data_IF_016591000023
#
_entry.id   IF_016591000023
#
_cell.length_a   1.000
_cell.length_b   1.000
_cell.length_c   1.000
_cell.angle_alpha   90.00
_cell.angle_beta   90.00
_cell.angle_gamma   90.00
#
_symmetry.space_group_name_H-M   'P 1'
#
loop_
_entity.id
_entity.type
_entity.pdbx_description
1 polymer ?
#
# COMPACT_ATOMS: atom_id res chain seq x y z
N UNK A 1 -32.19 -8.42 3.42
CA UNK A 1 -31.22 -9.22 2.53
C UNK A 1 -30.02 -8.61 1.91
N UNK A 2 -29.32 -9.51 1.88
CA UNK A 2 -27.63 -8.62 1.33
C UNK A 2 -27.12 -8.17 -0.07
N UNK A 3 -26.71 -7.35 -0.18
CA UNK A 3 -26.57 -6.82 -1.00
C UNK A 3 -26.29 -7.84 -2.76
N UNK A 4 -25.18 -9.00 -1.96
CA UNK A 4 -24.87 -9.59 -2.73
C UNK A 4 -25.75 -11.43 -2.91
N UNK A 5 -27.02 -11.30 -2.63
CA UNK A 5 -27.65 -12.54 -2.95
C UNK A 5 -28.93 -12.66 -3.10
N UNK A 6 -29.30 -11.29 -2.81
CA UNK A 6 -30.83 -10.99 -3.75
C UNK A 6 -31.24 -9.64 -3.74
N UNK A 7 -31.63 -9.38 -5.21
CA UNK A 7 -32.63 -9.71 -5.78
C UNK A 7 -32.64 -8.73 -7.56
N UNK A 8 -33.31 -9.42 -8.73
CA UNK A 8 -33.41 -9.17 -10.41
C UNK A 8 -32.71 -7.97 -10.66
N UNK A 9 -32.03 -7.19 -10.01
CA UNK A 9 -31.49 -6.33 -10.78
C UNK A 9 -30.42 -5.98 -11.62
N UNK A 10 -30.16 -6.12 -12.80
CA UNK A 10 -28.55 -5.56 -13.56
C UNK A 10 -27.63 -4.99 -12.97
N UNK A 11 -28.00 -3.61 -11.95
CA UNK A 11 -26.61 -3.23 -11.61
C UNK A 11 -26.30 -4.12 -9.90
N UNK A 12 -25.83 -5.33 -10.18
CA UNK A 12 -25.81 -6.28 -8.63
C UNK A 12 -24.01 -6.40 -9.01
N UNK A 13 -23.59 -6.14 -7.77
CA UNK A 13 -21.77 -7.04 -8.00
C UNK A 13 -22.44 -8.58 -8.28
N UNK A 14 -21.31 -9.19 -9.09
CA UNK A 14 -21.02 -10.13 -9.39
C UNK A 14 -20.41 -10.70 -10.83
N UNK A 15 -19.98 -11.83 -11.28
CA UNK A 15 -19.34 -11.94 -12.19
C UNK A 15 -20.32 -11.54 -13.56
N UNK A 16 -19.42 -11.23 -14.52
CA UNK A 16 -20.63 -10.43 -15.37
C UNK A 16 -21.12 -11.61 -16.30
N UNK A 17 -22.59 -11.64 -16.46
CA UNK A 17 -22.80 -12.66 -17.39
C UNK A 17 -23.59 -11.86 -18.98
N UNK A 18 -22.63 -12.27 -19.94
CA UNK A 18 -23.58 -11.79 -20.94
C UNK A 18 -22.75 -10.52 -21.88
N UNK A 19 -23.16 -10.38 -22.27
CA UNK A 19 -22.64 -8.79 -23.01
C UNK A 19 -22.03 -7.42 -22.29
N UNK A 20 -20.73 -7.26 -21.80
CA UNK A 20 -20.22 -6.24 -21.03
C UNK A 20 -20.77 -4.88 -21.06
N UNK A 21 -21.05 -4.49 -22.57
CA UNK A 21 -21.67 -3.28 -23.07
C UNK A 21 -22.83 -3.08 -22.93
N UNK A 22 -23.75 -3.92 -22.48
CA UNK A 22 -24.91 -4.01 -22.43
C UNK A 22 -25.70 -3.55 -21.10
N UNK A 23 -25.93 -2.22 -21.20
CA UNK A 23 -26.23 -1.02 -19.57
C UNK A 23 -25.63 -0.30 -19.02
N UNK A 24 -24.01 -0.27 -19.45
CA UNK A 24 -23.42 0.80 -19.67
C UNK A 24 -24.43 1.98 -19.25
N UNK A 25 -24.13 2.85 -18.82
CA UNK A 25 -25.36 3.89 -18.32
C UNK A 25 -24.98 5.12 -18.43
N UNK A 26 -23.44 5.35 -17.96
CA UNK A 26 -22.67 6.37 -17.68
C UNK A 26 -21.08 6.13 -17.93
N UNK A 27 -20.41 6.85 -17.68
CA UNK A 27 -19.06 7.28 -17.57
C UNK A 27 -18.67 8.00 -16.21
N UNK A 28 -18.24 7.38 -15.70
CA UNK A 28 -17.47 7.54 -13.83
C UNK A 28 -15.92 8.06 -14.24
N UNK A 29 -15.85 9.56 -13.77
CA UNK A 29 -14.22 9.63 -13.59
C UNK A 29 -14.16 9.60 -12.47
N UNK A 30 -12.85 8.58 -11.89
CA UNK A 30 -12.32 8.25 -10.54
C UNK A 30 -10.79 8.82 -11.05
N UNK A 31 -10.22 9.54 -9.74
CA UNK A 31 -9.29 10.45 -9.38
C UNK A 31 -8.74 9.07 -8.20
N UNK A 32 -7.85 8.40 -8.88
CA UNK A 32 -7.36 6.93 -8.34
C UNK A 32 -5.54 7.41 -8.57
N UNK A 33 -4.63 6.36 -7.47
CA UNK A 33 -3.21 6.74 -8.03
C UNK A 33 -2.64 5.51 -8.99
N UNK A 34 -2.66 5.92 -10.22
CA UNK A 34 -1.98 5.08 -11.01
C UNK A 34 -0.73 4.90 -11.04
N UNK A 35 -0.35 3.21 -11.16
CA UNK A 35 1.57 2.86 -11.12
C UNK A 35 1.40 2.44 -13.02
N UNK A 36 2.74 3.41 -12.94
CA UNK A 36 3.25 3.24 -14.67
C UNK A 36 4.53 2.30 -14.67
N UNK A 37 5.10 1.78 -13.61
CA UNK A 37 6.06 0.79 -13.87
C UNK A 37 6.49 0.18 -12.24
N UNK A 38 6.51 -1.01 -11.95
CA UNK A 38 7.29 -1.74 -10.77
C UNK A 38 8.11 -2.47 -10.76
N UNK A 39 9.00 -2.13 -10.31
CA UNK A 39 9.73 -3.89 -10.17
C UNK A 39 10.12 -4.39 -8.36
N UNK A 40 10.41 -5.69 -8.43
CA UNK A 40 10.74 -5.95 -6.99
C UNK A 40 11.71 -6.84 -7.03
N UNK A 41 12.74 -6.15 -6.11
CA UNK A 41 13.93 -6.95 -6.09
C UNK A 41 14.17 -7.81 -4.80
N UNK A 42 14.31 -8.84 -4.63
CA UNK A 42 15.13 -10.12 -3.54
C UNK A 42 16.42 -9.99 -3.34
N UNK A 43 17.01 -9.78 -2.28
CA UNK A 43 18.44 -10.28 -2.34
C UNK A 43 18.36 -11.03 -0.82
N UNK A 44 19.22 -12.28 -0.27
CA UNK A 44 19.68 -12.52 0.83
C UNK A 44 21.24 -11.71 1.37
N UNK A 45 21.36 -10.92 2.04
CA UNK A 45 22.60 -10.55 2.51
C UNK A 45 22.76 -11.02 4.05
N UNK A 46 24.36 -11.46 4.16
CA UNK A 46 24.71 -11.41 5.59
C UNK A 46 26.35 -10.94 6.07
N UNK A 47 25.97 -10.64 7.11
CA UNK A 47 26.75 -9.86 7.88
C UNK A 47 26.10 -8.45 8.09
N UNK A 48 24.55 -8.34 7.96
CA UNK A 48 24.07 -6.99 8.30
C UNK A 48 24.20 -6.70 9.69
N UNK A 49 24.43 -5.63 9.89
CA UNK A 49 25.00 -4.75 11.24
C UNK A 49 23.33 -3.68 11.32
N UNK A 50 22.94 -4.36 12.48
CA UNK A 50 21.78 -3.50 13.15
C UNK A 50 21.97 -3.12 14.48
N UNK A 51 21.95 -1.53 14.49
CA UNK A 51 21.97 -1.41 15.74
C UNK A 51 20.83 -0.79 16.00
N UNK A 52 20.53 -1.65 17.62
CA UNK A 52 19.19 -1.66 18.15
C UNK A 52 18.74 0.13 19.32
N UNK A 53 17.75 -0.12 19.52
CA UNK A 53 17.16 1.02 20.74
C UNK A 53 16.03 0.36 21.23
N UNK A 54 15.41 1.87 21.69
CA UNK A 54 14.30 1.67 22.65
C UNK A 54 13.91 -0.35 23.07
N UNK A 55 14.64 -0.81 23.86
CA UNK A 55 14.49 -1.95 24.31
C UNK A 55 13.40 -1.98 25.40
N UNK A 56 12.33 -3.01 24.82
CA UNK A 56 11.31 -3.44 25.91
C UNK A 56 11.35 -4.60 26.37
N UNK A 57 11.11 -4.95 27.85
CA UNK A 57 11.19 -4.52 28.60
C UNK A 57 12.86 -3.70 28.79
N UNK A 58 12.41 -2.62 29.73
CA UNK A 58 13.83 -1.68 29.88
C UNK A 58 14.88 -2.45 30.41
N UNK A 59 16.43 -1.86 29.91
CA UNK A 59 17.54 -2.82 30.64
C UNK A 59 17.25 -4.00 30.83
N UNK A 60 17.57 -5.18 29.48
CA UNK A 60 17.82 -5.92 29.42
C UNK A 60 19.30 -6.74 30.27
N UNK A 61 18.91 -7.86 30.55
CA UNK A 61 20.47 -8.57 31.06
C UNK A 61 21.31 -9.16 30.03
N UNK A 62 22.65 -8.72 29.97
CA UNK A 62 23.40 -9.44 28.95
C UNK A 62 24.03 -10.41 28.82
N UNK A 63 24.22 -11.25 28.35
CA UNK A 63 24.44 -11.10 26.89
C UNK A 63 22.98 -11.41 26.11
N UNK A 64 22.57 -10.52 25.00
CA UNK A 64 21.29 -10.84 24.69
C UNK A 64 21.71 -11.97 23.06
N UNK A 65 20.37 -12.97 23.32
CA UNK A 65 20.29 -13.66 22.35
C UNK A 65 19.39 -13.79 21.35
N UNK A 66 19.59 -13.17 20.19
CA UNK A 66 18.93 -13.20 18.90
C UNK A 66 17.73 -14.11 18.24
N UNK A 67 16.35 -13.93 18.59
CA UNK A 67 15.41 -14.79 18.05
C UNK A 67 14.52 -14.36 16.84
N UNK A 68 14.71 -13.40 16.33
CA UNK A 68 14.04 -13.12 14.90
C UNK A 68 14.22 -11.40 14.66
N UNK A 69 14.73 -11.22 13.75
CA UNK A 69 14.17 -9.01 13.07
C UNK A 69 13.01 -9.67 11.98
N UNK A 70 12.10 -8.57 12.27
CA UNK A 70 11.13 -8.68 10.94
C UNK A 70 10.80 -6.73 11.05
N UNK A 71 9.95 -6.68 10.06
CA UNK A 71 9.53 -5.43 9.96
C UNK A 71 9.22 -5.04 11.07
N UNK A 72 9.09 -3.47 11.32
CA UNK A 72 8.05 -2.88 12.55
C UNK A 72 6.81 -2.90 12.14
N UNK A 73 5.78 -3.14 12.86
CA UNK A 73 4.28 -3.27 12.07
C UNK A 73 3.87 -1.64 12.61
N UNK A 74 2.70 -1.52 11.35
CA UNK A 74 2.41 -0.26 10.87
C UNK A 74 3.41 0.97 10.78
N UNK A 75 4.15 0.15 10.26
CA UNK A 75 5.53 1.48 10.29
C UNK A 75 5.65 1.62 9.18
N UNK A 76 5.61 2.52 7.56
CA UNK A 76 5.90 2.48 6.65
C UNK A 76 7.68 2.83 6.24
N UNK A 77 8.12 2.12 5.29
CA UNK A 77 9.57 2.51 4.42
C UNK A 77 9.69 3.78 4.33
N UNK A 78 10.97 4.42 4.65
CA UNK A 78 11.08 5.67 3.73
C UNK A 78 12.06 6.28 2.95
N UNK A 79 12.10 6.55 2.10
CA UNK A 79 12.86 6.86 1.02
C UNK A 79 13.68 8.04 0.95
N UNK A 80 15.21 8.21 1.22
CA UNK A 80 15.48 9.38 1.22
C UNK A 80 16.65 9.35 -0.21
N UNK A 81 17.63 10.94 -0.57
CA UNK A 81 18.58 10.32 -1.54
C UNK A 81 18.04 10.24 -2.77
N UNK A 82 16.38 10.39 -3.51
CA UNK A 82 16.20 10.18 -4.42
C UNK A 82 16.55 10.61 -5.67
N UNK A 83 17.34 10.15 -6.63
CA UNK A 83 17.94 10.34 -7.89
C UNK A 83 17.26 10.33 -8.97
N UNK A 84 16.76 10.67 -10.07
CA UNK A 84 16.16 10.06 -11.12
C UNK A 84 16.63 10.36 -12.56
N UNK A 85 17.84 9.58 -12.44
CA UNK A 85 18.55 9.74 -13.82
C UNK A 85 18.43 9.48 -15.11
N UNK A 86 17.60 10.15 -16.24
CA UNK A 86 16.94 9.65 -17.50
C UNK A 86 17.84 9.20 -18.73
N UNK A 87 17.76 8.33 -19.12
CA UNK A 87 18.81 7.88 -20.49
C UNK A 87 18.06 8.85 -21.79
N UNK A 88 19.49 9.46 -22.49
CA UNK A 88 19.00 9.86 -23.75
C UNK A 88 18.92 9.51 -24.71
N UNK A 89 19.45 8.01 -24.61
CA UNK A 89 18.48 6.98 -25.75
C UNK A 89 17.48 6.41 -25.56
N UNK A 90 16.78 6.57 -24.29
CA UNK A 90 15.49 5.70 -24.18
C UNK A 90 14.78 7.23 -23.29
N UNK A 91 13.77 8.06 -23.65
CA UNK A 91 13.49 9.16 -23.21
C UNK A 91 12.51 8.52 -22.20
N UNK A 92 11.97 7.15 -21.87
CA UNK A 92 10.70 6.94 -21.58
C UNK A 92 11.39 5.62 -19.91
N UNK A 93 12.54 5.96 -20.16
CA UNK A 93 13.25 5.22 -19.31
C UNK A 93 14.51 5.83 -18.32
N UNK A 94 14.36 5.88 -16.94
CA UNK A 94 15.15 6.59 -15.94
C UNK A 94 15.78 5.31 -14.93
N UNK A 95 16.99 5.78 -14.86
CA UNK A 95 18.17 4.71 -13.61
C UNK A 95 17.20 5.58 -12.26
N UNK A 96 16.47 4.93 -11.29
CA UNK A 96 16.04 5.53 -10.03
C UNK A 96 16.86 4.82 -9.23
N UNK A 97 17.48 5.88 -8.23
CA UNK A 97 18.73 5.44 -7.47
C UNK A 97 17.92 5.95 -5.98
N UNK A 98 18.33 5.50 -5.10
CA UNK A 98 17.64 5.61 -3.87
C UNK A 98 18.02 5.06 -2.45
N UNK A 99 18.15 5.92 -1.26
CA UNK A 99 18.74 4.79 0.12
C UNK A 99 16.78 4.85 0.27
N UNK A 100 16.77 3.61 0.83
CA UNK A 100 15.53 2.76 1.85
C UNK A 100 15.22 2.49 2.76
N UNK A 101 15.26 3.26 3.61
CA UNK A 101 15.35 2.83 5.69
C UNK A 101 13.88 1.89 5.56
N UNK A 102 14.28 0.51 6.05
CA UNK A 102 13.33 -0.02 6.48
C UNK A 102 13.40 0.09 7.79
N UNK A 103 12.30 0.20 8.42
CA UNK A 103 11.89 -0.06 10.41
C UNK A 103 12.14 -1.46 10.28
N UNK A 104 13.17 -2.01 11.60
CA UNK A 104 12.73 -3.22 11.68
C UNK A 104 12.68 -3.35 13.19
N UNK A 105 12.13 -4.54 13.82
CA UNK A 105 12.05 -4.78 14.97
C UNK A 105 12.52 -6.25 15.54
N UNK A 106 13.76 -6.37 16.09
CA UNK A 106 14.54 -6.83 17.04
C UNK A 106 13.68 -7.73 18.06
N UNK A 107 13.48 -9.16 18.32
CA UNK A 107 13.35 -9.96 19.16
C UNK A 107 14.62 -10.74 19.70
N UNK A 108 14.58 -10.66 20.69
CA UNK A 108 15.59 -11.32 21.34
C UNK A 108 14.96 -11.67 22.76
N UNK A 109 16.26 -12.68 23.50
CA UNK A 109 15.48 -13.07 24.67
C UNK A 109 17.36 -13.00 25.31
N UNK A 110 17.30 -12.54 27.21
CA UNK A 110 17.69 -11.58 27.51
C UNK A 110 18.95 -13.00 28.66
N UNK A 111 19.85 -12.62 29.19
CA UNK A 111 20.29 -13.30 30.08
C UNK A 111 19.26 -14.35 31.43
N UNK A 112 18.78 -13.58 31.95
CA UNK A 112 17.61 -14.54 32.30
C UNK A 112 16.75 -15.09 31.71
N UNK A 113 16.16 -15.35 30.45
CA UNK A 113 15.48 -16.07 29.67
C UNK A 113 13.84 -15.09 29.14
N UNK A 114 14.10 -13.95 29.77
CA UNK A 114 12.98 -12.66 29.24
C UNK A 114 13.01 -12.26 27.95
N UNK A 115 12.18 -12.44 27.56
CA UNK A 115 11.71 -12.26 26.11
C UNK A 115 11.61 -10.61 26.16
N UNK A 116 12.39 -9.61 24.88
CA UNK A 116 12.30 -8.39 24.70
C UNK A 116 12.43 -8.38 23.30
N UNK A 117 11.80 -7.07 22.41
CA UNK A 117 12.01 -5.90 21.36
C UNK A 117 12.64 -5.40 21.40
N UNK A 118 13.53 -4.30 20.39
CA UNK A 118 14.00 -3.79 20.25
C UNK A 118 13.90 -2.92 18.99
N UNK A 119 13.78 -1.91 18.28
CA UNK A 119 13.88 -1.17 17.19
C UNK A 119 15.00 -0.41 16.82
N UNK A 120 15.17 -1.14 14.88
CA UNK A 120 16.27 -1.22 14.31
C UNK A 120 15.97 -0.57 13.28
N UNK A 121 16.90 0.38 12.64
CA UNK A 121 16.72 0.50 11.52
C UNK A 121 17.47 0.29 10.28
N UNK A 122 17.12 -0.18 8.65
CA UNK A 122 17.88 -0.58 7.82
C UNK A 122 17.66 -0.22 6.97
N UNK A 123 19.07 0.19 6.15
CA UNK A 123 19.03 1.21 5.41
C UNK A 123 19.84 0.53 4.06
N UNK A 124 19.06 0.11 2.94
CA UNK A 124 19.31 -0.46 1.89
C UNK A 124 19.42 0.79 0.35
N UNK A 125 20.61 1.23 -0.32
CA UNK A 125 20.83 1.35 -1.39
C UNK A 125 20.25 0.95 -2.45
N UNK A 126 19.00 1.27 -3.20
CA UNK A 126 19.06 0.16 -4.78
C UNK A 126 19.07 1.37 -5.81
N UNK A 127 19.37 1.02 -7.20
CA UNK A 127 18.99 1.33 -8.06
C UNK A 127 18.61 0.62 -8.90
N UNK A 128 17.59 0.75 -9.69
CA UNK A 128 16.59 0.22 -10.76
C UNK A 128 16.08 1.19 -12.09
N UNK A 129 16.19 0.37 -13.52
CA UNK A 129 15.98 1.30 -14.56
C UNK A 129 14.37 0.90 -14.82
N UNK A 130 13.15 2.17 -14.75
CA UNK A 130 12.04 2.29 -14.09
C UNK A 130 11.49 2.79 -15.81
N UNK A 131 10.74 2.71 -16.19
CA UNK A 131 9.83 3.15 -17.08
C UNK A 131 8.99 4.41 -16.43
N UNK A 132 9.19 5.56 -16.94
CA UNK A 132 9.19 6.79 -16.03
C UNK A 132 8.50 7.79 -17.02
N UNK A 133 7.20 8.19 -17.62
CA UNK A 133 6.49 8.37 -18.83
C UNK A 133 6.90 10.38 -18.93
N UNK A 134 6.98 10.54 -20.02
CA UNK A 134 7.20 12.20 -20.42
C UNK A 134 6.01 12.49 -21.79
N UNK A 135 5.64 13.74 -22.28
CA UNK A 135 5.72 14.66 -20.96
C UNK A 135 4.69 14.81 -20.45
N UNK A 136 4.35 14.94 -19.04
CA UNK A 136 3.17 15.37 -17.97
C UNK A 136 3.02 16.32 -17.28
N UNK A 137 1.71 16.84 -17.54
CA UNK A 137 1.96 18.41 -15.90
C UNK A 137 1.50 17.50 -14.75
N UNK A 138 0.81 16.38 -14.77
CA UNK A 138 0.79 15.47 -13.22
C UNK A 138 2.10 15.24 -12.39
N UNK A 139 2.34 15.47 -11.83
CA UNK A 139 3.88 14.84 -10.98
C UNK A 139 3.64 13.31 -10.71
N UNK A 140 5.11 12.59 -10.70
CA UNK A 140 5.03 11.23 -11.10
C UNK A 140 5.85 11.52 -9.56
N UNK A 141 5.35 10.75 -8.97
CA UNK A 141 5.86 10.06 -7.24
C UNK A 141 6.77 8.69 -7.56
N UNK A 142 7.86 8.83 -7.04
CA UNK A 142 8.36 7.33 -6.68
C UNK A 142 8.48 6.59 -4.86
N UNK A 143 7.45 5.86 -5.13
CA UNK A 143 7.00 4.49 -4.03
C UNK A 143 8.19 3.75 -3.52
N UNK A 144 8.20 3.03 -2.63
CA UNK A 144 8.93 1.95 -2.42
C UNK A 144 8.77 1.87 -0.99
N UNK A 145 8.52 -0.01 -0.56
CA UNK A 145 8.08 -0.57 0.27
C UNK A 145 9.34 -1.55 0.37
N UNK A 146 9.82 -1.89 1.61
CA UNK A 146 11.13 -2.73 2.10
C UNK A 146 10.31 -3.44 3.00
N UNK A 147 10.48 -5.00 2.92
CA UNK A 147 10.15 -6.07 3.77
C UNK A 147 12.12 -6.50 4.25
N UNK A 148 11.84 -6.63 5.08
CA UNK A 148 13.00 -7.36 6.27
C UNK A 148 12.55 -8.82 6.84
N UNK A 149 12.95 -9.85 7.07
CA UNK A 149 12.85 -11.28 7.44
C UNK A 149 14.67 -11.65 7.96
N UNK A 150 14.41 -11.89 8.91
CA UNK A 150 15.71 -13.03 9.69
C UNK A 150 15.20 -13.68 11.08
N UNK A 151 15.41 -14.79 10.45
CA UNK A 151 16.38 -15.96 11.73
C UNK A 151 17.38 -16.19 12.54
N UNK A 152 18.60 -15.40 11.12
CA UNK A 152 19.81 -15.73 11.89
C UNK A 152 20.44 -14.82 12.32
N UNK A 153 20.79 -14.53 13.34
CA UNK A 153 21.53 -13.37 14.23
C UNK A 153 22.31 -13.47 15.29
N UNK A 154 24.08 -12.75 15.43
CA UNK A 154 24.61 -13.19 17.09
C UNK A 154 24.27 -11.58 17.45
N UNK A 155 24.01 -11.41 18.50
CA UNK A 155 24.23 -9.93 19.13
C UNK A 155 26.43 -10.18 19.47
N UNK A 156 26.89 -8.92 18.71
CA UNK A 156 28.31 -9.06 18.76
C UNK A 156 28.93 -7.73 19.36
N UNK A 157 28.09 -6.83 19.56
CA UNK A 157 28.69 -5.85 20.61
C UNK A 157 27.12 -4.98 21.20
N UNK A 158 27.73 -4.10 22.64
CA UNK A 158 26.39 -3.46 23.36
C UNK A 158 25.66 -3.24 21.99
N UNK A 159 24.16 -3.36 21.92
CA UNK A 159 22.98 -3.15 21.13
C UNK A 159 23.29 -3.28 19.52
N UNK A 160 24.24 -3.89 19.59
CA UNK A 160 24.51 -4.75 17.91
C UNK A 160 24.68 -6.04 17.80
N UNK A 161 23.43 -6.39 16.42
CA UNK A 161 22.95 -7.97 16.16
C UNK A 161 23.19 -7.82 14.67
N UNK A 162 24.24 -8.88 14.77
CA UNK A 162 24.93 -9.03 12.98
C UNK A 162 24.15 -10.23 12.87
N UNK A 163 23.47 -9.91 11.63
CA UNK A 163 22.22 -11.11 11.13
C UNK A 163 22.38 -11.12 9.72
N UNK A 164 21.92 -12.15 9.12
CA UNK A 164 21.81 -13.06 7.81
C UNK A 164 20.49 -13.06 7.49
N UNK A 165 19.81 -12.12 6.83
CA UNK A 165 18.27 -12.28 6.08
C UNK A 165 17.84 -11.83 4.79
N UNK A 166 16.67 -12.01 4.16
CA UNK A 166 16.15 -11.71 2.98
C UNK A 166 15.18 -10.25 3.23
N UNK A 167 15.86 -9.49 2.05
CA UNK A 167 15.29 -7.92 2.09
C UNK A 167 14.75 -8.11 0.65
N UNK A 168 13.03 -7.98 0.48
CA UNK A 168 12.98 -7.60 -0.57
C UNK A 168 12.16 -6.08 -0.99
N UNK A 169 12.53 -5.17 -1.92
CA UNK A 169 12.02 -4.17 -1.79
C UNK A 169 11.12 -3.90 -3.38
N UNK A 170 9.85 -3.26 -3.28
CA UNK A 170 9.12 -3.30 -4.43
C UNK A 170 9.25 -1.62 -4.35
N UNK A 171 9.20 -1.39 -5.66
CA UNK A 171 9.43 0.23 -6.14
C UNK A 171 8.66 0.89 -6.99
N UNK A 172 8.06 1.32 -7.12
CA UNK A 172 6.55 1.74 -8.11
C UNK A 172 6.78 3.28 -8.52
N UNK A 173 6.08 3.37 -9.58
CA UNK A 173 6.64 4.80 -10.00
C UNK A 173 4.69 4.97 -10.51
N UNK A 174 4.34 5.90 -9.45
CA UNK A 174 3.13 6.27 -9.87
C UNK A 174 2.60 8.19 -9.35
N UNK A 175 1.61 7.94 -9.78
CA UNK A 175 0.92 9.19 -9.94
C UNK A 175 -0.95 9.19 -10.06
N UNK A 176 -1.22 10.90 -9.19
CA UNK A 176 -2.62 10.61 -9.46
C UNK A 176 -3.01 11.02 -10.77
N UNK A 177 -3.83 9.96 -10.88
CA UNK A 177 -4.75 10.48 -12.02
C UNK A 177 -6.30 10.35 -12.30
N UNK A 178 -6.83 10.59 -13.27
CA UNK A 178 -8.51 10.85 -13.57
C UNK A 178 -8.50 9.28 -14.48
N UNK A 179 -9.20 8.09 -13.89
CA UNK A 179 -9.65 7.62 -14.96
C UNK A 179 -11.04 7.45 -15.41
N UNK A 180 -11.27 7.00 -16.98
CA UNK A 180 -12.62 7.31 -16.89
C UNK A 180 -13.36 4.92 -17.27
N UNK A 181 -13.92 5.05 -16.75
CA UNK A 181 -14.13 3.49 -16.58
C UNK A 181 -15.86 4.06 -16.41
N UNK A 182 -16.22 2.85 -17.67
CA UNK A 182 -17.73 2.92 -17.42
C UNK A 182 -18.54 2.12 -16.95
N UNK A 183 -19.64 2.31 -16.09
CA UNK A 183 -20.70 1.95 -15.24
C UNK A 183 -21.76 2.06 -15.80
N UNK A 184 -23.05 1.00 -14.37
CA UNK A 184 -23.85 0.39 -14.50
C UNK A 184 -24.92 1.65 -14.27
N UNK A 185 -24.17 2.23 -13.33
CA UNK A 185 -24.60 3.13 -12.36
C UNK A 185 -24.96 2.68 -11.54
N UNK A 186 -25.70 3.67 -10.33
CA UNK A 186 -26.01 3.06 -8.69
C UNK A 186 -26.66 1.87 -8.94
N UNK A 187 -25.99 1.02 -7.64
CA UNK A 187 -26.62 -0.02 -7.29
C UNK A 187 -27.86 0.18 -6.60
N UNK A 188 -28.98 -1.09 -6.85
CA UNK A 188 -29.93 -1.16 -5.28
C UNK A 188 -30.04 -1.32 -4.49
N UNK A 189 -29.93 -1.03 -3.56
CA UNK A 189 -29.94 -1.30 -1.60
C UNK A 189 -31.00 -2.17 -1.60
N UNK A 190 -30.86 -3.52 -1.09
CA UNK A 190 -32.00 -4.13 -0.99
C UNK A 190 -32.67 -3.72 0.80
N UNK A 191 -33.33 -3.70 1.27
CA UNK A 191 -34.00 -3.27 2.54
C UNK A 191 -33.38 -4.20 3.79
N UNK A 192 -32.79 -3.78 4.92
CA UNK A 192 -32.24 -4.85 5.62
C UNK A 192 -33.61 -5.23 6.43
N UNK A 193 -32.94 -6.64 6.71
CA UNK A 193 -34.04 -7.50 7.30
C UNK A 193 -34.06 -7.41 8.65
N UNK A 194 -35.30 -6.42 9.78
CA UNK A 194 -35.19 -5.94 11.18
C UNK A 194 -36.06 -6.72 11.47
N UNK A 195 -36.01 -6.93 12.64
CA UNK A 195 -37.17 -7.26 13.78
C UNK A 195 -37.97 -6.23 14.37
N UNK A 196 -39.41 -6.29 14.11
CA UNK A 196 -39.99 -4.94 13.84
C UNK A 196 -39.84 -4.09 15.20
N UNK A 197 -39.39 -2.79 15.29
CA UNK A 197 -39.22 -2.02 16.23
C UNK A 197 -38.74 -0.53 15.24
N UNK A 198 -39.82 0.52 15.06
CA UNK A 198 -39.56 1.94 14.82
C UNK A 198 -38.89 1.90 13.80
N UNK A 199 -39.70 2.20 12.37
CA UNK A 199 -39.34 3.30 11.12
C UNK A 199 -39.00 4.39 11.50
N UNK A 200 -38.16 5.12 11.42
CA UNK A 200 -37.68 6.64 11.35
C UNK A 200 -38.16 7.64 10.03
N UNK A 201 -39.61 7.92 9.65
CA UNK A 201 -40.12 8.26 8.62
C UNK A 201 -39.38 9.06 8.04
N UNK A 202 -38.31 10.35 8.60
CA UNK A 202 -37.63 11.47 7.72
C UNK A 202 -36.57 11.24 6.95
N UNK A 203 -36.47 9.88 5.98
CA UNK A 203 -35.00 9.54 5.52
C UNK A 203 -35.96 8.73 4.39
N UNK A 204 -36.93 8.69 4.10
CA UNK A 204 -37.24 7.45 3.02
C UNK A 204 -37.20 8.17 1.78
N UNK A 205 -37.82 9.54 1.75
CA UNK A 205 -38.29 10.52 0.77
C UNK A 205 -37.30 10.70 -0.04
N UNK A 206 -35.91 10.96 0.38
CA UNK A 206 -34.40 11.17 -0.57
C UNK A 206 -33.82 9.97 -1.27
N UNK A 207 -33.42 10.01 -1.77
CA UNK A 207 -32.75 9.29 -2.73
C UNK A 207 -31.53 9.27 -2.52
N UNK A 208 -31.02 7.80 -1.85
CA UNK A 208 -29.45 7.27 -1.60
C UNK A 208 -28.58 7.98 -2.14
N UNK A 209 -28.53 8.15 -3.46
CA UNK A 209 -27.50 8.39 -4.42
C UNK A 209 -27.90 9.79 -5.08
N UNK A 210 -27.06 11.15 -5.25
CA UNK A 210 -27.41 12.11 -5.56
C UNK A 210 -27.56 11.97 -7.21
N UNK A 211 -28.77 11.97 -7.37
CA UNK A 211 -29.66 12.45 -8.82
C UNK A 211 -29.57 13.71 -9.49
N UNK A 212 -28.67 13.64 -10.77
CA UNK A 212 -29.14 15.15 -11.52
C UNK A 212 -31.04 15.77 -12.16
N UNK A 213 -30.83 16.74 -11.03
CA UNK A 213 -32.26 17.01 -11.42
C UNK A 213 -32.38 17.31 -12.88
N UNK A 214 -33.12 17.44 -13.58
CA UNK A 214 -33.34 17.51 -15.10
C UNK A 214 -33.98 18.60 -15.24
N UNK A 215 -33.06 20.10 -14.78
CA UNK A 215 -33.55 21.71 -15.68
C UNK A 215 -33.11 21.26 -16.53
N UNK A 216 -34.22 21.38 -17.15
CA UNK A 216 -34.51 21.46 -18.86
C UNK A 216 -33.58 23.44 -19.76
N UNK A 217 -32.65 23.68 -18.37
CA UNK A 217 -32.11 25.24 -18.22
C UNK A 217 -30.47 24.90 -17.87
N UNK A 218 -30.45 24.58 -18.88
CA UNK A 218 -28.31 24.83 -18.97
C UNK A 218 -28.45 25.95 -20.17
N UNK A 219 -27.92 27.13 -19.30
CA UNK A 219 -27.09 28.47 -20.31
C UNK A 219 -26.08 27.56 -21.18
N UNK A 220 -26.34 27.46 -22.70
CA UNK A 220 -24.92 26.79 -23.67
C UNK A 220 -24.43 28.20 -23.54
N UNK A 221 -23.22 27.72 -22.71
CA UNK A 221 -22.03 28.89 -22.68
C UNK A 221 -20.97 28.43 -23.81
#
# INVERSE_FOLDING_TARGET
MSFYINNSNPNKPGAICGNPLNGICEKILIETTKVFDACVCTTTESGIILQVADFFPENPALPLTFVSAENTPNTASTISDLVVDRLDSCPNYANVSFNLTIPVTVTYRDANGVAGTALASLVVNKSVLLFVPQPAVTPINITAMGNFSSQIGTFTAPNTFTLTGCIQIIVKVVSVVDILIPSYGYPILPPCQQSPQNACPSFEDLPIYPSATTINNIPRV
#
